data_IF_286138087821
#
_entry.id   IF_286138087821
#
_cell.length_a   1.000
_cell.length_b   1.000
_cell.length_c   1.000
_cell.angle_alpha   90.00
_cell.angle_beta   90.00
_cell.angle_gamma   90.00
#
_symmetry.space_group_name_H-M   'P 1'
#
loop_
_entity.id
_entity.type
_entity.pdbx_description
1 polymer ?
#
# COMPACT_ATOMS: atom_id res chain seq x y z
N UNK A 1 9.67 14.31 6.08
CA UNK A 1 10.37 13.26 6.80
C UNK A 1 10.90 12.77 5.82
N UNK A 2 11.28 12.25 4.24
CA UNK A 2 11.95 11.80 3.51
C UNK A 2 13.55 12.59 3.45
N UNK A 3 12.87 13.81 3.02
CA UNK A 3 14.03 14.76 2.97
C UNK A 3 15.08 14.92 4.20
N UNK A 4 14.63 15.63 5.66
CA UNK A 4 15.06 15.18 6.50
C UNK A 4 15.49 14.03 6.60
N UNK A 5 15.21 12.92 6.50
CA UNK A 5 16.04 11.04 6.35
C UNK A 5 17.46 11.55 5.39
N UNK A 6 16.89 11.45 4.15
CA UNK A 6 18.36 11.27 3.84
C UNK A 6 19.48 12.54 3.88
N UNK A 7 19.06 14.00 4.14
CA UNK A 7 19.94 15.17 4.00
C UNK A 7 20.71 14.91 5.26
N UNK A 8 19.93 14.42 6.53
CA UNK A 8 20.51 14.45 7.66
C UNK A 8 21.65 12.76 8.01
N UNK A 9 21.56 12.23 7.00
CA UNK A 9 22.33 11.04 7.08
C UNK A 9 23.46 11.13 6.08
N UNK A 10 23.26 12.32 5.16
CA UNK A 10 24.38 12.79 4.29
C UNK A 10 25.38 13.54 5.10
N UNK A 11 24.87 14.54 5.76
CA UNK A 11 25.59 15.30 6.86
C UNK A 11 26.20 14.49 8.00
N UNK A 12 25.51 13.37 8.37
CA UNK A 12 26.11 12.46 9.40
C UNK A 12 27.75 12.23 8.60
N UNK A 13 28.13 11.61 7.87
CA UNK A 13 28.99 11.33 7.40
C UNK A 13 29.05 9.85 8.04
N UNK A 14 30.08 9.10 6.99
CA UNK A 14 29.92 7.73 7.07
C UNK A 14 29.78 7.00 8.13
N UNK A 15 29.96 6.63 8.46
CA UNK A 15 29.69 5.76 9.89
C UNK A 15 31.50 4.84 9.88
N UNK A 16 32.27 5.22 10.74
CA UNK A 16 32.85 4.58 10.94
C UNK A 16 33.04 3.17 11.33
N UNK A 17 33.97 2.35 10.62
CA UNK A 17 33.96 0.53 10.76
C UNK A 17 32.56 0.52 9.88
N UNK A 18 32.17 0.76 8.84
CA UNK A 18 30.60 0.57 7.91
C UNK A 18 30.73 -1.00 7.13
N UNK A 19 30.20 -1.92 7.42
CA UNK A 19 30.24 -3.28 6.38
C UNK A 19 29.10 -2.68 5.43
N UNK A 20 30.00 -2.92 4.07
CA UNK A 20 28.99 -3.25 3.24
C UNK A 20 28.95 -5.05 2.82
N UNK A 21 27.43 -5.83 2.84
CA UNK A 21 27.84 -6.87 2.57
C UNK A 21 26.15 -7.69 2.97
N UNK A 22 26.41 -8.67 2.83
CA UNK A 22 25.60 -9.73 3.55
C UNK A 22 25.34 -9.54 4.92
N UNK A 23 23.87 -9.22 5.50
CA UNK A 23 23.76 -9.20 6.70
C UNK A 23 23.79 -10.26 7.66
N UNK A 24 23.13 -11.51 6.66
CA UNK A 24 23.30 -12.81 7.26
C UNK A 24 24.31 -13.56 7.33
N UNK A 25 25.09 -14.44 7.63
CA UNK A 25 26.23 -15.21 8.03
C UNK A 25 25.50 -16.55 7.20
N UNK A 26 24.45 -17.44 7.05
CA UNK A 26 24.36 -18.18 6.32
C UNK A 26 23.57 -18.18 5.55
N UNK A 27 23.59 -18.98 4.06
CA UNK A 27 22.71 -19.00 2.87
C UNK A 27 21.33 -18.67 2.84
N UNK A 28 20.98 -19.47 4.02
CA UNK A 28 19.52 -19.62 4.25
C UNK A 28 18.98 -18.45 4.86
N UNK A 29 19.65 -17.47 5.39
CA UNK A 29 19.58 -16.35 6.00
C UNK A 29 19.56 -15.29 5.05
N UNK A 30 20.43 -15.12 4.06
CA UNK A 30 20.35 -14.43 2.98
C UNK A 30 19.05 -14.37 2.08
N UNK A 31 18.90 -15.59 1.75
CA UNK A 31 17.71 -16.19 0.90
C UNK A 31 16.67 -15.19 1.44
N UNK A 32 16.30 -15.77 3.30
CA UNK A 32 15.22 -15.48 3.44
C UNK A 32 15.38 -13.77 3.80
N UNK A 33 16.45 -12.48 3.96
CA UNK A 33 16.78 -11.77 3.75
C UNK A 33 15.95 -10.78 2.56
N UNK A 34 16.32 -11.86 1.59
CA UNK A 34 16.22 -11.04 -0.17
C UNK A 34 14.59 -11.17 -0.33
N UNK A 35 13.84 -12.26 0.22
CA UNK A 35 12.47 -12.34 0.33
C UNK A 35 11.95 -10.90 1.52
N UNK A 36 12.24 -11.19 2.26
CA UNK A 36 11.91 -10.17 3.09
C UNK A 36 11.98 -8.27 2.51
N UNK A 37 12.89 -8.30 2.19
CA UNK A 37 12.87 -7.09 1.38
C UNK A 37 12.22 -6.93 -0.16
N UNK A 38 12.44 -7.70 -0.44
CA UNK A 38 11.08 -8.19 -1.91
C UNK A 38 9.66 -7.59 -1.11
N UNK A 39 9.16 -8.37 0.10
CA UNK A 39 8.10 -8.34 0.49
C UNK A 39 7.92 -6.63 1.04
N UNK A 40 8.89 -5.88 1.49
CA UNK A 40 9.31 -4.44 1.93
C UNK A 40 9.03 -3.90 0.96
N UNK A 41 9.60 -3.71 -0.57
CA UNK A 41 9.37 -3.11 -1.30
C UNK A 41 7.87 -3.53 -2.20
N UNK A 42 7.31 -4.43 -2.17
CA UNK A 42 5.97 -4.87 -2.52
C UNK A 42 5.11 -3.79 -1.47
N UNK A 43 5.32 -3.88 0.02
CA UNK A 43 4.76 -3.04 0.72
C UNK A 43 4.54 -1.70 0.72
N UNK A 44 5.58 -1.07 0.52
CA UNK A 44 5.98 0.05 -0.13
C UNK A 44 5.19 0.66 -1.41
N UNK A 45 4.80 0.21 -2.21
CA UNK A 45 3.50 0.28 -3.38
C UNK A 45 2.05 0.30 -3.21
N UNK A 46 2.23 -0.44 -1.74
CA UNK A 46 0.39 -0.85 -1.64
C UNK A 46 -0.57 0.26 -1.89
N UNK A 47 -0.53 0.98 -2.49
CA UNK A 47 -1.74 1.93 -2.41
C UNK A 47 -2.99 1.31 -3.12
N UNK A 48 -3.13 0.15 -3.99
CA UNK A 48 -3.99 -0.30 -4.38
C UNK A 48 -5.15 -0.28 -4.21
N UNK A 49 -5.40 -0.56 -2.83
CA UNK A 49 -6.88 -0.88 -2.08
C UNK A 49 -7.53 0.57 -1.58
N UNK A 50 -6.79 1.75 -1.86
CA UNK A 50 -7.69 3.02 -2.09
C UNK A 50 -8.07 3.70 -3.04
N UNK A 51 -7.72 2.91 -4.28
CA UNK A 51 -8.02 3.33 -5.64
C UNK A 51 -9.05 3.53 -6.06
N UNK A 52 -9.85 2.79 -5.36
CA UNK A 52 -11.96 2.73 -5.67
C UNK A 52 -12.19 4.12 -5.08
N UNK A 53 -11.69 3.87 -3.58
CA UNK A 53 -12.15 5.45 -2.78
C UNK A 53 -11.52 6.77 -3.56
N UNK A 54 -10.49 7.01 -4.02
CA UNK A 54 -10.11 7.85 -4.21
C UNK A 54 -10.61 8.92 -5.65
N UNK A 55 -10.80 7.04 -6.92
CA UNK A 55 -12.05 7.13 -7.82
C UNK A 55 -13.13 7.60 -7.74
N UNK A 56 -13.74 7.45 -6.63
CA UNK A 56 -15.18 7.58 -6.52
C UNK A 56 -14.99 9.72 -6.22
N UNK A 57 -14.05 9.89 -5.59
CA UNK A 57 -13.95 11.31 -5.33
C UNK A 57 -13.24 12.09 -6.75
N UNK A 58 -13.31 11.57 -7.69
CA UNK A 58 -12.84 12.38 -8.75
C UNK A 58 -14.41 12.48 -9.98
N UNK A 59 -14.34 13.57 -10.24
CA UNK A 59 -15.62 13.82 -11.13
C UNK A 59 -15.62 13.65 -12.45
N UNK A 60 -16.60 12.80 -12.93
CA UNK A 60 -16.97 11.60 -13.90
C UNK A 60 -18.27 12.57 -14.50
N UNK A 61 -18.40 12.55 -15.88
CA UNK A 61 -19.72 12.06 -16.34
C UNK A 61 -19.34 10.97 -17.34
N UNK A 62 -20.11 10.74 -18.47
CA UNK A 62 -20.61 9.42 -19.57
C UNK A 62 -19.24 10.20 -20.61
N UNK A 63 -18.98 10.75 -20.81
CA UNK A 63 -18.52 11.57 -21.93
C UNK A 63 -16.75 11.15 -21.39
N UNK A 64 -16.65 11.58 -20.04
CA UNK A 64 -15.15 12.01 -19.34
C UNK A 64 -15.13 10.83 -18.03
N UNK A 65 -14.55 9.41 -18.62
CA UNK A 65 -14.54 8.68 -17.14
C UNK A 65 -13.27 9.32 -16.19
N UNK A 66 -13.52 9.00 -15.02
CA UNK A 66 -12.61 9.39 -13.94
C UNK A 66 -11.27 8.22 -14.21
N UNK A 67 -11.29 7.65 -15.01
CA UNK A 67 -10.01 6.97 -15.16
C UNK A 67 -9.08 7.67 -15.78
N UNK A 68 -9.06 8.44 -16.82
CA UNK A 68 -7.82 8.87 -17.36
C UNK A 68 -7.40 10.06 -16.30
N UNK A 69 -7.94 10.78 -15.62
CA UNK A 69 -7.59 11.14 -14.80
C UNK A 69 -6.55 10.78 -13.49
N UNK A 70 -7.24 9.92 -13.22
CA UNK A 70 -7.22 8.49 -11.98
C UNK A 70 -5.59 8.01 -12.86
N UNK A 71 -5.36 8.04 -13.72
CA UNK A 71 -4.57 7.30 -13.87
C UNK A 71 -3.51 8.36 -14.01
N UNK A 72 -3.51 9.27 -14.65
CA UNK A 72 -2.13 10.91 -14.23
C UNK A 72 -2.14 10.65 -13.02
N UNK A 73 -2.93 10.89 -11.85
CA UNK A 73 -2.43 10.66 -10.56
C UNK A 73 -2.17 9.83 -10.08
N UNK A 74 -1.87 8.36 -10.68
CA UNK A 74 -1.57 7.36 -10.18
C UNK A 74 -0.31 7.61 -10.49
N UNK A 75 0.00 7.80 -11.92
CA UNK A 75 2.03 8.15 -12.35
C UNK A 75 2.43 9.04 -11.38
N UNK A 76 1.94 10.47 -11.55
CA UNK A 76 2.58 11.23 -10.76
C UNK A 76 2.88 11.03 -9.01
N UNK A 77 2.11 10.36 -8.37
CA UNK A 77 1.88 9.69 -7.37
C UNK A 77 3.72 8.80 -6.94
N UNK A 78 3.44 7.75 -7.56
CA UNK A 78 4.70 6.72 -8.38
C UNK A 78 5.65 7.26 -8.40
N UNK A 79 6.09 8.49 -9.31
CA UNK A 79 7.11 9.09 -9.39
C UNK A 79 7.37 9.84 -8.09
N UNK A 80 6.68 10.08 -7.07
CA UNK A 80 6.81 11.20 -6.09
C UNK A 80 7.54 10.31 -5.27
N UNK A 81 6.55 8.96 -4.91
CA UNK A 81 7.04 8.04 -4.05
C UNK A 81 8.70 7.60 -4.17
N UNK A 82 8.83 7.48 -5.63
CA UNK A 82 10.07 6.57 -6.05
C UNK A 82 11.12 7.96 -5.32
N UNK A 83 10.88 9.35 -5.82
CA UNK A 83 12.03 10.24 -5.24
C UNK A 83 11.51 10.57 -4.24
N UNK A 84 10.79 9.93 -2.98
CA UNK A 84 10.89 9.97 -1.92
C UNK A 84 12.23 8.89 -0.99
N UNK A 85 11.77 7.64 -1.62
CA UNK A 85 12.42 6.47 -1.44
C UNK A 85 13.77 6.14 -2.07
N UNK A 86 14.16 6.18 -3.02
CA UNK A 86 15.32 6.20 -3.82
C UNK A 86 16.83 6.93 -3.10
N UNK A 87 16.62 8.25 -2.46
CA UNK A 87 17.11 8.84 -1.99
C UNK A 87 17.80 8.42 -0.36
N UNK A 88 16.53 8.06 0.02
CA UNK A 88 16.49 7.48 1.46
C UNK A 88 17.28 6.26 1.90
N UNK A 89 16.97 5.31 0.73
CA UNK A 89 17.55 3.88 0.62
C UNK A 89 18.83 4.13 0.32
N UNK A 90 19.30 4.73 -0.74
CA UNK A 90 20.74 4.44 -1.35
C UNK A 90 21.74 5.29 -0.48
N UNK A 91 21.25 6.83 -0.15
CA UNK A 91 21.83 7.58 1.18
C UNK A 91 21.98 6.94 2.04
N UNK A 92 20.82 5.94 2.87
CA UNK A 92 21.01 5.74 4.32
C UNK A 92 22.08 4.77 4.02
N UNK A 93 21.00 3.66 2.95
CA UNK A 93 22.86 2.28 2.96
C UNK A 93 24.28 2.95 3.00
N UNK A 94 24.39 3.76 1.86
CA UNK A 94 25.59 4.33 1.96
C UNK A 94 26.40 5.07 2.97
N UNK A 95 25.81 5.68 3.83
CA UNK A 95 26.17 6.17 5.36
C UNK A 95 26.27 4.96 6.07
N UNK A 96 25.42 4.31 6.40
CA UNK A 96 25.22 3.12 7.37
C UNK A 96 25.22 2.00 7.14
N UNK A 97 25.62 1.26 6.18
CA UNK A 97 25.64 -0.13 5.70
C UNK A 97 24.65 -0.61 6.14
N UNK A 98 25.42 -1.89 6.98
CA UNK A 98 24.58 -3.32 7.80
C UNK A 98 24.22 -2.62 9.42
N UNK A 99 24.82 -1.58 9.70
CA UNK A 99 24.30 -1.01 10.66
C UNK A 99 22.94 0.60 10.82
N UNK A 100 21.95 0.13 9.10
CA UNK A 100 20.96 0.56 9.42
C UNK A 100 19.84 -0.23 9.88
N UNK A 101 18.55 0.18 10.48
CA UNK A 101 17.84 -0.04 11.29
C UNK A 101 16.39 0.15 10.54
N UNK A 102 15.45 -0.49 10.86
CA UNK A 102 14.56 -0.89 9.59
C UNK A 102 13.62 1.13 9.97
N UNK A 103 14.03 1.68 11.09
CA UNK A 103 13.48 2.95 10.95
C UNK A 103 15.08 4.17 10.92
N UNK A 104 15.21 4.36 10.05
CA UNK A 104 16.81 5.57 9.64
C UNK A 104 16.92 6.46 10.26
N UNK A 105 15.46 6.83 11.12
CA UNK A 105 15.60 7.84 12.35
C UNK A 105 16.59 7.37 13.37
N UNK A 106 16.06 6.29 13.98
CA UNK A 106 16.60 5.83 14.77
C UNK A 106 18.21 5.24 14.82
N UNK A 107 18.96 5.33 13.47
CA UNK A 107 20.12 5.14 12.91
C UNK A 107 20.87 6.51 13.08
N UNK A 108 19.71 7.91 13.39
CA UNK A 108 20.62 8.66 13.02
C UNK A 108 20.96 9.30 14.33
N UNK A 109 20.42 8.59 15.86
CA UNK A 109 20.34 9.70 16.86
C UNK A 109 20.80 10.74 17.56
N UNK A 110 21.15 11.38 16.70
CA UNK A 110 21.35 12.93 16.81
C UNK A 110 21.30 13.88 15.70
N UNK A 111 20.71 15.39 15.46
CA UNK A 111 20.60 16.02 17.00
C UNK A 111 18.82 15.56 17.03
N UNK A 112 18.57 15.51 18.62
CA UNK A 112 17.39 14.95 18.94
C UNK A 112 15.98 16.05 18.58
N UNK A 113 16.17 17.43 18.32
CA UNK A 113 14.93 18.48 17.47
C UNK A 113 14.93 18.24 16.10
N UNK A 114 15.78 17.50 15.52
CA UNK A 114 15.56 17.26 14.13
C UNK A 114 14.82 15.97 14.01
N UNK A 115 15.10 14.56 14.97
CA UNK A 115 14.49 13.58 14.55
C UNK A 115 12.93 13.72 15.24
N UNK A 116 12.90 14.62 16.33
CA UNK A 116 11.55 14.69 16.91
C UNK A 116 10.65 15.83 16.01
N UNK A 117 10.90 16.69 14.78
CA UNK A 117 10.25 17.13 14.17
C UNK A 117 10.02 16.10 12.96
N UNK A 118 10.77 15.50 12.48
CA UNK A 118 10.97 14.23 11.51
C UNK A 118 9.25 13.19 11.77
N UNK A 119 9.77 13.28 13.23
CA UNK A 119 8.46 12.15 13.81
C UNK A 119 6.98 12.43 14.18
N UNK A 120 7.25 14.02 14.55
CA UNK A 120 5.57 14.30 14.32
C UNK A 120 5.25 15.02 13.01
N UNK A 121 6.17 14.60 11.92
CA UNK A 121 5.59 15.04 10.48
C UNK A 121 5.16 13.17 10.18
N UNK A 122 5.34 12.26 10.65
CA UNK A 122 5.10 10.62 10.77
C UNK A 122 3.55 10.74 11.51
N UNK A 123 3.78 11.30 12.64
CA UNK A 123 2.32 10.89 12.88
C UNK A 123 1.20 11.71 12.31
N UNK A 124 1.52 13.04 12.11
CA UNK A 124 0.25 14.08 11.14
C UNK A 124 -0.12 13.14 10.07
N UNK A 125 0.98 12.68 9.00
CA UNK A 125 0.76 11.87 8.04
C UNK A 125 0.37 10.52 8.43
N UNK A 126 0.20 9.50 9.49
CA UNK A 126 -0.13 8.66 9.51
C UNK A 126 -1.44 8.59 10.17
N UNK A 127 -1.89 9.37 10.65
CA UNK A 127 -3.34 9.94 11.73
C UNK A 127 -4.05 10.35 9.90
N UNK A 128 -3.80 11.11 9.04
CA UNK A 128 -4.62 11.20 8.03
C UNK A 128 -4.26 9.82 6.87
N UNK A 129 -3.45 9.49 6.84
CA UNK A 129 -3.57 7.95 6.33
C UNK A 129 -4.36 6.59 6.48
N UNK A 130 -4.61 6.80 7.83
CA UNK A 130 -5.24 5.85 8.87
C UNK A 130 -6.70 5.97 8.60
N UNK A 131 -7.28 7.56 8.28
CA UNK A 131 -8.61 7.75 7.85
C UNK A 131 -9.10 6.99 6.47
N UNK A 132 -8.07 7.60 5.79
CA UNK A 132 -8.11 7.05 3.82
C UNK A 132 -8.16 5.41 3.78
N UNK A 133 -7.50 4.91 5.14
CA UNK A 133 -7.36 3.29 4.48
C UNK A 133 -8.72 2.50 5.08
N UNK A 134 -8.71 3.18 6.59
CA UNK A 134 -9.65 2.52 7.41
C UNK A 134 -11.73 2.66 6.89
N UNK A 135 -11.50 3.54 6.11
CA UNK A 135 -12.27 3.70 5.85
C UNK A 135 -13.37 2.48 4.87
N UNK A 136 -12.69 2.07 3.73
CA UNK A 136 -12.89 0.91 2.94
C UNK A 136 -13.19 -0.18 4.20
N UNK A 137 -12.47 -0.69 5.08
CA UNK A 137 -12.04 -1.41 6.25
C UNK A 137 -13.71 -1.55 6.84
N UNK A 138 -14.50 -0.11 7.28
CA UNK A 138 -15.48 0.26 8.16
C UNK A 138 -16.82 -0.27 6.93
N UNK A 139 -16.53 0.06 5.82
CA UNK A 139 -17.98 -0.21 5.05
C UNK A 139 -17.56 -1.61 4.61
N UNK A 140 -16.69 -2.41 4.75
CA UNK A 140 -16.58 -3.74 4.32
C UNK A 140 -17.29 -4.82 5.34
N UNK A 141 -16.51 -4.07 6.59
CA UNK A 141 -17.31 -4.60 7.79
C UNK A 141 -18.54 -4.46 7.93
N UNK A 142 -19.25 -3.59 8.03
CA UNK A 142 -20.50 -2.75 8.10
C UNK A 142 -21.30 -3.45 7.12
N UNK A 143 -20.75 -4.01 6.01
CA UNK A 143 -21.95 -4.66 4.59
C UNK A 143 -21.80 -6.04 4.87
N UNK A 144 -20.57 -6.62 5.71
CA UNK A 144 -20.92 -8.09 6.39
C UNK A 144 -21.86 -8.10 7.41
N UNK A 145 -22.71 -7.39 7.78
CA UNK A 145 -22.89 -7.26 9.32
C UNK A 145 -24.41 -6.91 8.92
N UNK A 146 -24.56 -6.39 7.95
CA UNK A 146 -26.21 -5.85 7.49
C UNK A 146 -26.69 -6.39 6.70
N UNK A 147 -25.66 -7.13 5.59
CA UNK A 147 -26.34 -7.97 4.51
C UNK A 147 -26.11 -9.17 4.60
N UNK A 148 -24.98 -9.53 5.39
CA UNK A 148 -25.18 -11.22 5.75
C UNK A 148 -25.29 -11.88 6.95
N UNK A 149 -25.18 -11.47 8.30
CA UNK A 149 -25.38 -11.60 9.18
C UNK A 149 -27.35 -10.63 9.50
N UNK A 150 -27.67 -9.75 8.88
CA UNK A 150 -28.89 -9.36 9.02
C UNK A 150 -29.20 -8.31 10.15
N UNK A 151 -27.47 -8.05 10.57
CA UNK A 151 -28.34 -6.51 11.53
C UNK A 151 -28.61 -5.53 11.03
N UNK A 152 -29.33 -5.05 12.21
CA UNK A 152 -30.24 -3.71 11.31
C UNK A 152 -28.92 -2.07 11.87
N UNK A 153 -28.68 -1.50 10.54
CA UNK A 153 -27.88 -0.53 10.27
C UNK A 153 -28.26 0.59 11.29
N UNK A 154 -27.72 0.62 11.95
CA UNK A 154 -27.48 1.76 13.08
C UNK A 154 -26.43 2.45 13.34
N UNK A 155 -26.95 3.47 13.78
CA UNK A 155 -25.77 4.18 14.54
C UNK A 155 -24.87 3.53 15.66
N UNK A 156 -25.54 2.82 16.37
CA UNK A 156 -24.87 2.19 17.64
C UNK A 156 -23.66 0.82 16.88
N UNK A 157 -24.36 0.48 15.55
CA UNK A 157 -23.66 -0.43 15.49
C UNK A 157 -22.33 0.20 14.40
N UNK A 158 -22.22 1.24 13.88
CA UNK A 158 -21.13 2.12 13.28
C UNK A 158 -20.55 2.04 14.77
N UNK A 159 -20.67 2.34 15.57
CA UNK A 159 -19.65 3.08 16.43
C UNK A 159 -18.76 1.74 17.33
N UNK A 160 -19.94 0.72 17.26
CA UNK A 160 -18.76 -0.28 17.94
C UNK A 160 -18.42 -1.41 17.10
N UNK A 161 -18.68 -1.09 15.83
CA UNK A 161 -17.34 -1.80 14.38
C UNK A 161 -16.42 -0.93 14.27
N UNK A 162 -16.49 0.30 14.32
CA UNK A 162 -15.39 1.24 14.78
C UNK A 162 -14.24 1.24 15.47
N UNK A 163 -14.91 1.12 16.97
CA UNK A 163 -14.29 0.97 17.93
C UNK A 163 -13.59 -0.45 17.99
N UNK A 164 -14.11 -1.18 18.01
CA UNK A 164 -14.07 -2.61 17.93
C UNK A 164 -12.25 -2.74 16.85
N UNK A 165 -13.01 -2.29 15.79
CA UNK A 165 -11.53 -1.87 14.86
C UNK A 165 -10.22 -1.61 15.40
N UNK A 166 -10.61 0.09 15.83
CA UNK A 166 -9.49 0.52 16.22
C UNK A 166 -9.20 -0.22 17.69
N UNK A 167 -9.52 -0.80 18.22
CA UNK A 167 -9.15 -1.61 19.22
C UNK A 167 -8.23 -2.90 18.75
N UNK A 168 -9.05 -3.82 17.93
CA UNK A 168 -8.24 -4.77 17.69
C UNK A 168 -6.79 -4.33 17.01
N UNK A 169 -6.44 -3.35 15.92
CA UNK A 169 -5.37 -3.03 15.26
C UNK A 169 -4.42 -2.43 16.36
N UNK A 170 -5.13 -1.70 17.53
CA UNK A 170 -4.08 -1.32 18.77
C UNK A 170 -3.60 -2.39 19.56
N UNK A 171 -4.44 -3.42 19.60
CA UNK A 171 -3.92 -4.74 20.21
C UNK A 171 -2.61 -5.17 19.27
N UNK A 172 -2.77 -5.38 18.01
CA UNK A 172 -2.17 -5.95 17.41
C UNK A 172 -0.62 -5.56 17.22
N UNK A 173 -0.61 -3.89 16.89
CA UNK A 173 0.55 -3.24 17.42
C UNK A 173 1.13 -3.05 18.07
N UNK A 174 0.13 -3.68 19.40
CA UNK A 174 0.99 -3.61 21.14
C UNK A 174 1.86 -5.15 20.96
N UNK A 175 1.52 -5.96 20.07
CA UNK A 175 1.70 -7.41 20.53
C UNK A 175 3.01 -7.63 19.81
N UNK A 176 2.93 -7.49 18.18
CA UNK A 176 4.19 -7.15 17.53
C UNK A 176 4.77 -6.11 16.91
N UNK A 177 6.08 -5.19 18.05
CA UNK A 177 6.92 -4.46 17.75
C UNK A 177 7.88 -4.31 16.28
N UNK A 178 7.64 -5.25 15.64
CA UNK A 178 8.75 -5.09 14.97
C UNK A 178 8.59 -5.03 13.31
N UNK A 179 9.21 -3.36 13.10
CA UNK A 179 8.37 -3.16 11.72
C UNK A 179 8.70 -3.78 10.65
N UNK A 180 9.42 -3.66 10.17
CA UNK A 180 10.37 -4.05 9.19
C UNK A 180 9.96 -5.74 8.67
N UNK A 181 9.68 -6.58 10.04
CA UNK A 181 9.22 -7.90 9.58
C UNK A 181 7.13 -7.82 9.29
N UNK A 182 7.13 -7.18 10.16
CA UNK A 182 5.73 -6.83 10.00
C UNK A 182 5.45 -6.34 7.63
N UNK A 183 6.01 -5.45 7.53
CA UNK A 183 6.23 -4.88 6.09
C UNK A 183 6.44 -6.14 5.57
N UNK A 184 7.43 -6.60 5.63
CA UNK A 184 7.87 -7.54 5.11
C UNK A 184 6.61 -8.59 4.55
N UNK A 185 6.06 -9.20 5.47
CA UNK A 185 4.98 -9.84 5.95
C UNK A 185 3.91 -9.72 5.23
N UNK A 186 3.17 -8.96 5.47
CA UNK A 186 2.18 -7.85 4.84
C UNK A 186 2.30 -7.40 2.95
N UNK A 187 3.11 -7.46 2.58
CA UNK A 187 3.93 -6.93 1.79
C UNK A 187 4.05 -8.32 0.53
N UNK A 188 4.56 -9.27 1.18
CA UNK A 188 4.47 -11.28 0.68
C UNK A 188 3.55 -11.34 0.44
N UNK A 189 2.85 -11.49 1.86
CA UNK A 189 1.54 -12.47 2.21
C UNK A 189 0.32 -11.75 1.33
N UNK A 190 0.18 -10.69 1.80
CA UNK A 190 -1.32 -9.98 1.56
C UNK A 190 -1.23 -8.88 0.33
N UNK A 191 -0.32 -8.34 -0.19
CA UNK A 191 -0.18 -7.34 -1.02
C UNK A 191 0.20 -7.78 -2.25
N UNK A 192 1.65 -8.64 -2.12
CA UNK A 192 1.79 -9.32 -3.44
C UNK A 192 0.77 -10.36 -4.26
N UNK A 193 0.08 -11.54 -3.83
CA UNK A 193 -1.19 -12.08 -3.97
C UNK A 193 -2.03 -11.49 -4.64
N UNK A 194 -2.97 -10.18 -3.62
CA UNK A 194 -4.18 -9.24 -4.25
C UNK A 194 -3.89 -8.57 -5.09
N UNK A 195 -2.54 -7.80 -5.44
CA UNK A 195 -1.71 -7.27 -6.62
C UNK A 195 -1.47 -7.75 -7.95
N UNK A 196 -0.71 -8.71 -7.82
CA UNK A 196 -0.88 -9.41 -9.09
C UNK A 196 -1.28 -10.58 -9.39
N UNK A 197 -1.99 -11.60 -8.45
CA UNK A 197 -3.13 -12.83 -8.78
C UNK A 197 -3.94 -12.66 -8.81
N UNK A 198 -4.70 -11.60 -8.11
CA UNK A 198 -6.08 -11.51 -8.66
C UNK A 198 -6.68 -10.29 -9.48
N UNK A 199 -5.69 -9.47 -9.49
CA UNK A 199 -6.06 -8.44 -10.52
C UNK A 199 -5.46 -9.22 -12.05
N UNK A 200 -4.57 -10.38 -12.39
CA UNK A 200 -4.40 -11.04 -13.49
C UNK A 200 -5.16 -11.72 -13.58
N UNK A 201 -6.21 -12.36 -12.84
CA UNK A 201 -7.02 -13.47 -13.07
C UNK A 201 -8.38 -13.03 -13.01
N UNK A 202 -8.52 -11.79 -12.53
CA UNK A 202 -9.76 -10.55 -13.17
C UNK A 202 -9.80 -10.00 -14.29
N UNK A 203 -8.73 -9.73 -14.61
CA UNK A 203 -8.48 -9.10 -16.20
C UNK A 203 -8.99 -10.34 -17.24
N UNK A 204 -7.97 -11.31 -16.95
CA UNK A 204 -8.44 -12.74 -17.51
C UNK A 204 -10.13 -12.82 -17.92
N UNK A 205 -10.34 -13.30 -16.94
CA UNK A 205 -11.85 -13.02 -16.75
C UNK A 205 -12.95 -12.31 -17.30
N UNK A 206 -12.33 -11.16 -16.97
CA UNK A 206 -13.19 -9.89 -17.95
C UNK A 206 -13.21 -10.11 -19.24
N UNK A 207 -11.90 -10.48 -19.84
CA UNK A 207 -11.64 -10.40 -20.95
C UNK A 207 -12.38 -11.52 -21.83
N UNK A 208 -12.64 -12.69 -21.27
CA UNK A 208 -13.34 -13.76 -21.49
C UNK A 208 -14.76 -13.34 -21.46
N UNK A 209 -15.36 -12.35 -20.66
CA UNK A 209 -16.67 -12.35 -20.69
C UNK A 209 -17.09 -11.65 -21.32
N UNK A 210 -16.33 -10.46 -21.57
CA UNK A 210 -16.21 -9.35 -22.78
C UNK A 210 -16.27 -10.39 -24.31
N UNK A 211 -15.47 -11.15 -24.65
CA UNK A 211 -15.66 -12.03 -25.82
C UNK A 211 -16.96 -12.69 -25.79
N UNK A 212 -17.43 -13.90 -24.72
CA UNK A 212 -18.80 -14.30 -24.94
C UNK A 212 -19.53 -13.34 -25.35
N UNK A 213 -20.10 -11.76 -24.46
CA UNK A 213 -21.28 -10.85 -25.09
C UNK A 213 -21.09 -10.47 -26.07
N UNK A 214 -19.75 -10.26 -26.64
CA UNK A 214 -19.56 -9.60 -28.02
C UNK A 214 -20.46 -10.77 -29.02
N UNK A 215 -20.02 -11.73 -29.00
CA UNK A 215 -19.96 -13.22 -29.90
C UNK A 215 -21.67 -13.22 -29.96
N UNK A 216 -22.40 -12.97 -28.44
CA UNK A 216 -23.95 -13.20 -28.62
C UNK A 216 -24.26 -11.66 -29.03
N UNK A 217 -24.06 -10.87 -29.21
CA UNK A 217 -24.12 -9.51 -29.82
C UNK A 217 -24.16 -9.64 -31.40
N UNK A 218 -23.49 -10.23 -31.53
CA UNK A 218 -23.40 -10.36 -33.56
C UNK A 218 -24.17 -11.16 -33.64
N UNK A 219 -24.47 -12.48 -33.22
CA UNK A 219 -25.43 -13.58 -33.47
C UNK A 219 -26.59 -12.84 -33.33
N UNK A 220 -26.66 -11.60 -32.57
CA UNK A 220 -28.10 -11.11 -32.30
C UNK A 220 -28.36 -10.41 -33.22
N UNK A 221 -27.76 -9.25 -34.02
CA UNK A 221 -27.51 -8.66 -34.81
C UNK A 221 -27.51 -9.14 -36.19
N UNK A 222 -26.69 -10.67 -36.23
CA UNK A 222 -27.07 -11.21 -37.61
C UNK A 222 -28.57 -12.07 -38.02
N UNK A 223 -28.81 -12.54 -36.50
CA UNK A 223 -30.63 -12.59 -36.78
C UNK A 223 -31.44 -11.23 -37.56
N UNK A 224 -30.93 -10.31 -36.50
CA UNK A 224 -31.99 -9.35 -36.62
C UNK A 224 -31.83 -8.95 -38.34
N UNK A 225 -30.60 -8.73 -38.70
CA UNK A 225 -30.44 -8.41 -40.00
C UNK A 225 -31.48 -9.49 -41.16
N UNK A 226 -31.12 -10.90 -41.25
CA UNK A 226 -31.78 -11.48 -41.77
C UNK A 226 -33.20 -12.06 -41.95
N UNK A 227 -34.19 -11.33 -40.88
CA UNK A 227 -35.06 -10.68 -40.12
C UNK A 227 -36.26 -9.98 -41.07
N UNK A 228 -35.34 -8.99 -41.52
CA UNK A 228 -35.67 -7.70 -42.35
C UNK A 228 -35.08 -7.50 -44.18
N UNK A 229 -34.96 -8.63 -44.30
CA UNK A 229 -34.48 -8.79 -45.41
C UNK A 229 -35.84 -9.81 -46.58
#
# INVERSE_FOLDING_TARGET
YSTIAWSASAAKGVKENVEYGYKAKSTAGTVFNFFSALGEVAFAYAGHNVVLEIQATIPSTPEKPSKGPMWKGVVVAYIVVALCYFPVALVGYWMFGNSVEDNILETLEKPAWLIATANMFVVIHVIGSYQIYAMPVFDMMETVLVKKMNFRPSWYLRFVVRNFYVAATMFVGMTFPFFGGLLAFFGGFAFAPTTYFVTSLRNMACHIQTKEIQLVLVDQLGKYQQLNI
#
